data_IF_711152645701
#
_entry.id   IF_711152645701
#
_cell.length_a   1.000
_cell.length_b   1.000
_cell.length_c   1.000
_cell.angle_alpha   90.00
_cell.angle_beta   90.00
_cell.angle_gamma   90.00
#
_symmetry.space_group_name_H-M   'P 1'
#
loop_
_entity.id
_entity.type
_entity.pdbx_description
1 polymer ?
#
# COMPACT_ATOMS: atom_id res chain seq x y z
N UNK A 1 12.15 1.58 11.71
CA UNK A 1 12.51 2.77 10.96
C UNK A 1 13.06 2.25 9.74
N UNK A 2 13.15 3.31 8.66
CA UNK A 2 13.43 3.13 7.31
C UNK A 2 15.34 2.47 7.34
N UNK A 3 15.81 2.10 6.69
CA UNK A 3 16.70 1.23 6.85
C UNK A 3 17.74 1.77 5.30
N UNK A 4 19.27 2.34 5.33
CA UNK A 4 19.58 2.81 4.00
C UNK A 4 20.07 1.72 3.97
N UNK A 5 19.90 1.18 2.04
CA UNK A 5 20.86 0.20 1.57
C UNK A 5 21.66 0.98 0.58
N UNK A 6 22.21 0.54 0.39
CA UNK A 6 23.60 1.18 -1.19
C UNK A 6 22.82 0.20 -2.08
N UNK A 7 23.18 1.66 -3.29
CA UNK A 7 22.76 0.99 -4.56
C UNK A 7 23.49 0.05 -4.77
N UNK A 8 22.94 -1.39 -5.90
CA UNK A 8 23.85 -2.22 -6.34
C UNK A 8 24.75 -1.50 -7.93
N UNK A 9 25.89 -2.09 -7.85
CA UNK A 9 26.77 -1.23 -9.04
C UNK A 9 26.61 -1.69 -10.69
N UNK A 10 24.72 -2.21 -10.79
CA UNK A 10 24.46 -2.31 -11.63
C UNK A 10 23.35 -0.73 -12.20
N UNK A 11 23.22 -0.79 -12.71
CA UNK A 11 22.22 0.36 -13.63
C UNK A 11 20.85 -0.85 -13.57
N UNK A 12 20.07 -0.19 -12.89
CA UNK A 12 18.62 -1.11 -12.59
C UNK A 12 17.81 -0.25 -13.60
N UNK A 13 16.63 -0.62 -14.16
CA UNK A 13 14.83 -0.45 -14.56
C UNK A 13 14.03 -0.65 -13.80
N UNK A 14 13.62 0.14 -12.41
CA UNK A 14 12.23 -0.12 -12.04
C UNK A 14 11.19 0.52 -12.21
N UNK A 15 10.24 -0.28 -12.65
CA UNK A 15 8.73 0.37 -12.78
C UNK A 15 8.17 0.49 -11.20
N UNK A 16 7.01 1.28 -11.11
CA UNK A 16 6.30 1.45 -9.84
C UNK A 16 4.60 1.46 -10.79
N UNK A 17 3.41 0.71 -10.81
CA UNK A 17 2.44 0.37 -11.47
C UNK A 17 1.33 0.43 -10.29
N UNK A 18 0.76 1.79 -10.25
CA UNK A 18 -0.46 1.49 -9.61
C UNK A 18 -2.37 2.02 -10.20
N UNK A 19 -3.04 1.04 -9.98
CA UNK A 19 -4.65 0.90 -10.11
C UNK A 19 -5.08 2.12 -10.52
N UNK A 20 -5.58 2.57 -11.66
CA UNK A 20 -6.35 3.86 -11.29
C UNK A 20 -7.77 4.00 -10.37
N UNK A 21 -7.63 4.61 -8.94
CA UNK A 21 -9.08 4.73 -8.73
C UNK A 21 -9.83 3.15 -8.41
N UNK A 22 -8.74 2.31 -7.98
CA UNK A 22 -8.92 0.72 -8.55
C UNK A 22 -10.31 0.38 -8.06
N UNK A 23 -10.75 0.69 -7.08
CA UNK A 23 -11.41 0.35 -6.38
C UNK A 23 -13.17 0.36 -7.06
N UNK A 24 -12.91 1.76 -7.60
CA UNK A 24 -14.42 2.14 -8.58
C UNK A 24 -14.08 1.59 -9.80
N UNK A 25 -13.17 1.02 -10.65
CA UNK A 25 -12.83 0.13 -11.63
C UNK A 25 -13.09 -1.19 -12.16
N UNK A 26 -13.01 -1.57 -10.42
CA UNK A 26 -13.30 -2.97 -9.87
C UNK A 26 -15.40 -3.02 -10.07
N UNK A 27 -15.56 -1.89 -9.12
CA UNK A 27 -17.20 -1.81 -9.31
C UNK A 27 -17.75 -1.61 -10.91
N UNK A 28 -17.07 -0.56 -11.28
CA UNK A 28 -17.39 -0.31 -12.87
C UNK A 28 -17.33 -1.03 -13.96
N UNK A 29 -16.65 -2.24 -13.36
CA UNK A 29 -16.78 -3.77 -14.35
C UNK A 29 -17.53 -4.20 -14.36
N UNK A 30 -18.10 -4.26 -12.84
CA UNK A 30 -19.50 -5.05 -12.65
C UNK A 30 -20.69 -4.62 -13.02
N UNK A 31 -20.56 -3.37 -13.17
CA UNK A 31 -21.87 -2.08 -13.28
C UNK A 31 -21.06 -1.41 -14.32
N UNK A 32 -21.21 -1.79 -16.00
CA UNK A 32 -20.32 -0.81 -16.79
C UNK A 32 -21.79 0.40 -16.85
N UNK A 33 -22.52 0.21 -16.63
CA UNK A 33 -23.58 2.16 -16.69
C UNK A 33 -22.38 2.57 -15.79
N UNK A 34 -21.87 2.58 -15.01
CA UNK A 34 -21.30 3.47 -13.72
C UNK A 34 -19.76 4.34 -14.64
N UNK A 35 -19.71 3.34 -15.84
CA UNK A 35 -18.27 4.22 -16.43
C UNK A 35 -18.60 5.96 -16.75
N UNK A 36 -17.68 6.19 -16.70
CA UNK A 36 -17.85 7.71 -16.96
C UNK A 36 -18.61 8.52 -16.11
N UNK A 37 -19.18 8.14 -15.00
CA UNK A 37 -19.79 8.67 -13.95
C UNK A 37 -19.14 8.91 -12.82
N UNK A 38 -19.37 10.34 -11.93
CA UNK A 38 -19.28 10.55 -10.96
C UNK A 38 -19.47 9.09 -10.02
N UNK A 39 -18.20 8.69 -9.45
CA UNK A 39 -18.39 7.36 -8.28
C UNK A 39 -17.79 7.26 -7.51
N UNK A 40 -18.26 7.12 -6.07
CA UNK A 40 -17.85 6.84 -5.07
C UNK A 40 -17.81 5.19 -4.64
N UNK A 41 -16.57 4.64 -4.16
CA UNK A 41 -16.94 3.43 -3.66
C UNK A 41 -17.28 3.51 -1.84
N UNK A 42 -17.47 3.48 -1.37
CA UNK A 42 -17.99 3.01 0.20
C UNK A 42 -18.02 2.38 0.93
N UNK A 43 -17.14 2.21 1.82
CA UNK A 43 -17.97 1.21 3.49
C UNK A 43 -18.69 0.97 3.97
N UNK A 44 -18.74 -0.37 4.56
CA UNK A 44 -19.76 -0.70 5.49
C UNK A 44 -19.93 0.06 6.71
N UNK A 45 -20.55 0.99 6.97
CA UNK A 45 -21.26 1.76 8.06
C UNK A 45 -22.50 2.82 7.76
N UNK A 46 -23.37 2.93 8.21
CA UNK A 46 -24.75 3.34 7.76
C UNK A 46 -24.45 5.05 8.60
N UNK A 47 -23.00 5.44 9.36
CA UNK A 47 -23.25 6.68 9.62
C UNK A 47 -22.83 7.52 8.62
N UNK A 48 -23.57 8.39 8.21
CA UNK A 48 -23.68 9.60 7.24
C UNK A 48 -22.88 8.87 6.12
N UNK A 49 -23.89 7.79 5.44
CA UNK A 49 -23.95 7.07 4.51
C UNK A 49 -22.34 6.42 3.74
N UNK A 50 -21.93 6.33 5.15
CA UNK A 50 -20.61 5.58 4.62
C UNK A 50 -19.22 6.16 4.49
N UNK A 51 -17.98 5.96 4.63
CA UNK A 51 -16.97 6.46 4.43
C UNK A 51 -16.23 6.24 3.00
N UNK A 52 -15.98 7.20 1.97
CA UNK A 52 -15.18 6.76 0.64
C UNK A 52 -14.15 6.14 1.22
N UNK A 53 -14.18 4.98 0.54
CA UNK A 53 -12.71 4.06 0.57
C UNK A 53 -11.89 4.49 -0.80
N UNK A 54 -12.65 4.87 -1.83
CA UNK A 54 -12.18 4.76 -3.09
C UNK A 54 -12.90 5.85 -4.13
N UNK A 55 -12.54 6.84 -4.65
CA UNK A 55 -12.95 8.03 -5.46
C UNK A 55 -12.52 8.03 -6.95
N UNK A 56 -13.55 8.11 -7.61
CA UNK A 56 -13.31 7.91 -9.36
C UNK A 56 -12.68 9.21 -10.01
N UNK A 57 -12.02 9.53 -11.12
CA UNK A 57 -11.69 10.95 -11.44
C UNK A 57 -12.69 12.04 -11.50
N UNK A 58 -14.11 11.83 -12.12
CA UNK A 58 -15.16 12.43 -12.50
C UNK A 58 -15.56 12.77 -10.82
N UNK A 59 -15.46 11.93 -10.00
CA UNK A 59 -15.91 12.30 -8.99
C UNK A 59 -15.32 13.30 -8.00
N UNK A 60 -13.76 13.12 -8.23
CA UNK A 60 -12.45 14.09 -7.93
C UNK A 60 -12.80 15.43 -8.66
N UNK A 61 -13.13 15.60 -9.62
CA UNK A 61 -13.31 16.82 -10.60
C UNK A 61 -14.62 17.59 -9.91
N UNK A 62 -15.48 17.20 -9.23
CA UNK A 62 -16.43 17.58 -8.44
C UNK A 62 -15.88 17.89 -7.00
N UNK A 63 -14.83 17.73 -6.48
CA UNK A 63 -14.37 18.29 -5.16
C UNK A 63 -14.72 16.62 -3.98
N UNK A 64 -14.79 15.58 -4.36
CA UNK A 64 -15.49 14.25 -3.54
C UNK A 64 -13.87 13.83 -3.24
N UNK A 65 -13.46 13.66 -2.15
CA UNK A 65 -12.20 13.48 -1.97
C UNK A 65 -12.37 11.86 -0.68
N UNK A 66 -11.30 11.08 -0.85
CA UNK A 66 -10.96 9.94 0.10
C UNK A 66 -11.69 10.06 1.77
N UNK A 67 -12.10 9.15 2.47
CA UNK A 67 -12.38 9.84 3.83
C UNK A 67 -13.38 10.51 3.68
N UNK A 68 -13.93 11.49 2.87
CA UNK A 68 -15.04 11.65 2.86
C UNK A 68 -16.56 10.87 3.08
N UNK A 69 -17.41 11.44 4.22
CA UNK A 69 -18.75 11.07 4.27
C UNK A 69 -19.77 11.07 2.96
N UNK A 70 -20.83 9.77 2.56
CA UNK A 70 -21.34 9.22 1.09
C UNK A 70 -22.44 10.65 1.79
N UNK A 71 -22.80 11.27 2.32
CA UNK A 71 -23.65 12.33 2.48
C UNK A 71 -22.83 14.06 2.14
N UNK A 72 -21.78 13.93 2.61
CA UNK A 72 -21.18 15.13 2.70
C UNK A 72 -20.59 15.14 1.33
N UNK A 73 -20.16 13.75 0.46
CA UNK A 73 -19.76 13.46 -0.61
C UNK A 73 -21.16 13.49 -1.68
N UNK A 74 -21.81 13.56 -1.76
CA UNK A 74 -23.73 13.67 -2.22
C UNK A 74 -23.67 15.33 -2.22
N UNK A 75 -23.32 16.38 -0.96
CA UNK A 75 -23.39 17.56 -1.03
C UNK A 75 -23.27 18.21 -2.21
N UNK A 76 -21.31 17.79 -1.86
CA UNK A 76 -20.54 18.36 -3.12
C UNK A 76 -20.83 17.83 -4.60
N UNK A 77 -21.25 17.00 -4.76
CA UNK A 77 -21.56 15.96 -6.07
C UNK A 77 -22.76 15.71 -5.81
N UNK A 78 -24.61 15.73 -6.51
CA UNK A 78 -25.51 15.35 -6.31
C UNK A 78 -25.84 13.87 -7.33
N UNK A 79 -25.03 14.37 -8.11
CA UNK A 79 -24.97 13.14 -9.25
C UNK A 79 -24.42 12.12 -8.42
N UNK A 80 -23.80 11.94 -7.52
CA UNK A 80 -22.69 11.00 -7.03
C UNK A 80 -22.77 9.86 -6.74
N UNK A 81 -22.41 8.84 -7.90
CA UNK A 81 -23.32 7.30 -7.62
C UNK A 81 -22.16 6.31 -6.23
N UNK A 82 -23.19 6.15 -5.01
CA UNK A 82 -22.42 5.60 -3.95
C UNK A 82 -22.16 4.05 -4.34
N UNK A 83 -21.22 3.10 -4.47
CA UNK A 83 -21.22 2.12 -4.26
C UNK A 83 -20.58 1.70 -3.11
N UNK A 84 -21.70 0.34 -2.26
CA UNK A 84 -21.19 0.22 -1.12
C UNK A 84 -20.20 -1.29 -1.47
N UNK A 85 -19.34 -1.37 -0.82
CA UNK A 85 -18.60 -2.94 -0.94
C UNK A 85 -19.70 -4.05 0.31
N UNK A 86 -19.31 -5.13 -0.70
CA UNK A 86 -20.26 -6.11 -0.08
C UNK A 86 -19.55 -6.71 1.42
N UNK A 87 -20.68 -7.16 2.13
CA UNK A 87 -20.80 -7.54 3.42
C UNK A 87 -20.91 -8.93 3.61
N UNK A 88 -19.87 -9.74 4.58
CA UNK A 88 -19.67 -10.99 4.54
C UNK A 88 -19.62 -10.80 6.26
N UNK A 89 -20.08 -11.82 7.36
CA UNK A 89 -20.19 -12.26 8.40
C UNK A 89 -20.07 -10.49 8.77
N UNK A 90 -20.86 -9.68 8.88
CA UNK A 90 -21.10 -8.22 9.33
C UNK A 90 -19.88 -7.33 9.18
N UNK A 91 -19.29 -7.60 8.36
CA UNK A 91 -17.97 -6.81 8.60
C UNK A 91 -17.60 -6.52 6.21
N UNK A 92 -17.00 -5.94 5.80
CA UNK A 92 -16.57 -5.01 4.48
C UNK A 92 -15.77 -6.77 3.97
N UNK A 93 -16.80 -7.07 2.84
CA UNK A 93 -15.73 -8.36 2.25
C UNK A 93 -14.96 -7.67 0.93
N UNK A 94 -14.16 -7.58 1.01
CA UNK A 94 -12.83 -7.26 0.20
C UNK A 94 -12.39 -8.19 -0.94
N UNK A 95 -12.64 -9.23 -0.89
CA UNK A 95 -12.41 -10.57 -1.99
C UNK A 95 -12.31 -10.39 -3.58
N UNK A 96 -13.74 -9.62 -3.73
CA UNK A 96 -13.54 -9.21 -5.39
C UNK A 96 -12.36 -8.17 -5.63
N UNK A 97 -12.02 -6.77 -4.49
CA UNK A 97 -10.60 -6.26 -5.32
C UNK A 97 -9.60 -6.92 -5.21
N UNK A 98 -9.28 -8.29 -3.89
CA UNK A 98 -7.72 -9.11 -4.14
C UNK A 98 -7.93 -9.73 -5.15
N UNK A 99 -9.28 -10.61 -5.53
CA UNK A 99 -9.05 -11.30 -6.59
C UNK A 99 -8.81 -10.34 -8.01
N UNK A 100 -9.24 -8.98 -8.37
CA UNK A 100 -9.38 -8.45 -9.43
C UNK A 100 -7.88 -7.74 -9.29
N UNK A 101 -6.65 -7.53 -8.21
CA UNK A 101 -5.53 -6.97 -8.12
C UNK A 101 -4.54 -8.26 -8.21
N UNK A 102 -5.09 -10.19 -7.92
CA UNK A 102 -4.27 -10.70 -8.74
C UNK A 102 -4.16 -11.18 -10.07
N UNK A 103 -5.89 -10.76 -10.57
CA UNK A 103 -5.44 -10.79 -12.31
C UNK A 103 -4.32 -10.01 -12.85
N UNK A 104 -4.24 -8.65 -12.19
CA UNK A 104 -3.26 -7.40 -12.46
C UNK A 104 -1.89 -8.20 -12.70
N UNK A 105 -1.50 -8.32 -11.12
CA UNK A 105 0.12 -9.49 -11.05
C UNK A 105 0.20 -10.11 -11.90
N UNK A 106 -1.14 -10.96 -12.54
CA UNK A 106 -0.79 -11.86 -12.64
C UNK A 106 0.32 -11.58 -14.52
N UNK A 107 -0.71 -10.25 -15.04
CA UNK A 107 -0.21 -9.91 -16.18
C UNK A 107 1.13 -9.30 -16.37
N UNK A 108 1.14 -8.55 -15.12
CA UNK A 108 2.19 -7.47 -14.94
C UNK A 108 3.60 -8.49 -14.45
N UNK A 109 3.26 -9.61 -13.98
CA UNK A 109 4.74 -10.55 -13.69
C UNK A 109 5.35 -11.31 -14.75
N UNK A 110 4.59 -11.06 -16.02
CA UNK A 110 5.27 -11.45 -17.34
C UNK A 110 6.27 -10.71 -18.00
N UNK A 111 6.90 -9.33 -17.51
CA UNK A 111 8.07 -8.40 -18.06
C UNK A 111 9.53 -8.53 -17.20
N UNK A 112 9.35 -9.28 -15.86
CA UNK A 112 10.30 -9.47 -15.14
C UNK A 112 10.39 -9.49 -13.52
N UNK A 113 10.92 -9.42 -12.81
CA UNK A 113 10.47 -9.79 -11.19
C UNK A 113 9.80 -8.73 -10.47
N UNK A 114 8.22 -9.42 -9.87
CA UNK A 114 6.79 -8.72 -9.51
C UNK A 114 7.21 -8.64 -8.12
N UNK A 115 7.03 -7.81 -7.40
CA UNK A 115 7.08 -7.21 -6.16
C UNK A 115 5.24 -6.53 -5.57
N UNK A 116 4.24 -7.24 -5.05
CA UNK A 116 3.04 -6.68 -4.65
C UNK A 116 3.73 -5.86 -3.63
N UNK A 117 3.58 -4.88 -3.83
CA UNK A 117 3.53 -3.88 -2.53
C UNK A 117 1.96 -3.36 -1.72
N UNK A 118 1.24 -3.65 -2.19
CA UNK A 118 -0.55 -3.10 -2.06
C UNK A 118 -1.15 -3.97 -2.46
N UNK A 119 -2.48 -3.96 -2.32
CA UNK A 119 -3.58 -4.47 -3.38
C UNK A 119 -3.52 -4.10 -4.78
N UNK A 120 -3.34 -2.79 -4.97
CA UNK A 120 -3.00 -2.17 -6.25
C UNK A 120 -2.08 -1.70 -6.66
N UNK A 121 -0.63 -1.36 -6.29
CA UNK A 121 0.32 -1.15 -6.29
C UNK A 121 1.17 -2.50 -6.87
N UNK A 122 2.05 -2.14 -7.46
CA UNK A 122 3.54 -3.42 -7.71
C UNK A 122 4.09 -2.42 -8.28
N UNK A 123 5.78 -3.13 -7.82
CA UNK A 123 7.04 -2.98 -8.43
C UNK A 123 7.39 -3.94 -9.50
N UNK A 124 8.06 -3.78 -10.31
CA UNK A 124 8.61 -4.28 -11.55
C UNK A 124 10.13 -3.90 -11.65
N UNK A 125 11.40 -4.66 -11.58
CA UNK A 125 12.59 -5.00 -12.07
C UNK A 125 11.94 -5.04 -13.41
N UNK A 126 12.52 -4.19 -14.42
CA UNK A 126 12.29 -4.67 -16.02
C UNK A 126 13.93 -4.64 -16.23
N UNK A 127 14.93 -4.48 -15.61
CA UNK A 127 16.18 -4.18 -16.03
C UNK A 127 16.85 -5.29 -17.51
N UNK A 128 16.42 -6.58 -17.21
CA UNK A 128 17.27 -7.68 -17.83
C UNK A 128 15.94 -7.85 -19.36
N UNK A 129 14.90 -7.20 -19.33
CA UNK A 129 13.68 -6.73 -20.53
C UNK A 129 14.38 -6.04 -21.05
N UNK A 130 14.64 -4.68 -20.58
CA UNK A 130 15.06 -3.21 -20.92
C UNK A 130 16.45 -3.51 -21.75
N UNK A 131 17.44 -4.56 -20.92
CA UNK A 131 18.82 -4.94 -21.83
C UNK A 131 18.63 -5.87 -23.40
N UNK A 132 17.44 -6.59 -23.14
CA UNK A 132 16.98 -7.35 -24.40
C UNK A 132 16.37 -6.53 -25.39
N UNK A 133 16.14 -5.44 -24.96
CA UNK A 133 15.48 -4.22 -26.17
C UNK A 133 16.34 -3.62 -26.51
N UNK A 134 17.51 -2.97 -25.75
CA UNK A 134 18.01 -2.17 -25.66
C UNK A 134 19.21 -2.49 -27.47
N UNK A 135 19.17 -3.62 -27.85
CA UNK A 135 20.19 -3.85 -28.97
C UNK A 135 19.48 -3.97 -30.42
N UNK A 136 18.00 -3.25 -30.27
CA UNK A 136 17.19 -3.37 -30.84
C UNK A 136 16.65 -1.74 -31.61
N UNK A 137 16.35 -1.64 -32.87
CA UNK A 137 16.12 -0.18 -33.08
C UNK A 137 14.49 0.02 -32.79
N UNK A 138 14.79 1.26 -31.41
CA UNK A 138 13.57 2.13 -30.16
C UNK A 138 12.57 2.45 -31.62
N UNK A 139 12.98 2.88 -32.92
CA UNK A 139 12.18 4.00 -33.69
C UNK A 139 11.31 3.15 -34.13
N UNK A 140 11.72 1.96 -34.28
CA UNK A 140 9.94 1.01 -35.15
C UNK A 140 9.54 0.07 -33.51
N UNK A 141 9.93 0.18 -32.70
CA UNK A 141 8.94 -0.57 -31.31
C UNK A 141 8.58 0.87 -30.33
N UNK A 142 8.32 1.82 -30.39
CA UNK A 142 7.75 2.94 -30.00
C UNK A 142 6.40 2.80 -30.05
N UNK A 143 5.48 2.47 -29.30
CA UNK A 143 3.89 2.40 -29.71
C UNK A 143 3.30 3.76 -29.19
N UNK A 144 2.55 3.84 -29.59
CA UNK A 144 1.56 5.16 -29.64
C UNK A 144 1.73 5.50 -27.64
N UNK A 145 1.45 4.39 -27.05
CA UNK A 145 0.74 4.68 -25.70
C UNK A 145 2.27 5.34 -25.07
N UNK A 146 3.10 4.24 -25.47
CA UNK A 146 4.91 4.98 -25.36
C UNK A 146 5.50 6.49 -25.52
N UNK A 147 4.61 6.87 -26.34
CA UNK A 147 5.02 8.12 -27.12
C UNK A 147 4.03 8.94 -26.04
N UNK A 148 3.12 9.26 -25.07
CA UNK A 148 2.58 9.75 -24.46
C UNK A 148 2.93 9.88 -23.22
N UNK A 149 4.25 9.32 -23.16
CA UNK A 149 4.85 8.92 -21.73
C UNK A 149 5.11 10.81 -21.25
N UNK A 150 5.60 11.40 -19.96
CA UNK A 150 6.22 12.47 -19.79
C UNK A 150 7.59 11.83 -19.43
N UNK A 151 7.87 12.46 -19.39
CA UNK A 151 9.71 12.65 -19.02
C UNK A 151 9.97 13.81 -18.42
N UNK A 152 10.33 13.54 -16.94
CA UNK A 152 10.85 14.43 -16.14
C UNK A 152 12.32 15.35 -16.78
N UNK A 153 11.76 16.80 -16.65
CA UNK A 153 13.02 17.87 -16.80
C UNK A 153 12.88 17.93 -18.72
N UNK A 154 11.94 17.13 -19.63
CA UNK A 154 12.20 16.92 -20.57
C UNK A 154 11.72 18.86 -20.80
N UNK A 155 12.87 19.40 -22.56
CA UNK A 155 12.10 20.42 -22.86
C UNK A 155 11.04 20.17 -23.56
N UNK A 156 10.27 21.32 -23.47
CA UNK A 156 8.61 21.18 -24.11
C UNK A 156 8.85 21.08 -25.94
N UNK A 157 9.92 21.14 -26.42
CA UNK A 157 10.34 21.33 -27.71
C UNK A 157 10.49 20.17 -28.40
N UNK A 158 10.86 19.35 -27.36
CA UNK A 158 11.50 18.20 -27.78
C UNK A 158 10.35 17.21 -26.98
N UNK A 159 10.25 15.81 -28.36
CA UNK A 159 9.13 15.00 -28.45
C UNK A 159 9.38 13.52 -27.34
N UNK A 160 8.68 12.84 -26.79
CA UNK A 160 8.71 11.80 -26.13
C UNK A 160 9.79 10.50 -26.88
N UNK A 161 9.23 10.52 -28.06
CA UNK A 161 9.51 9.73 -29.51
C UNK A 161 11.10 10.09 -29.70
N UNK A 162 11.59 11.39 -29.99
CA UNK A 162 12.64 11.78 -30.14
C UNK A 162 13.85 11.82 -28.70
N UNK A 163 13.35 12.04 -27.49
CA UNK A 163 14.25 11.36 -26.89
C UNK A 163 14.32 9.95 -26.47
N UNK A 164 13.52 9.09 -26.66
CA UNK A 164 13.74 7.84 -27.11
C UNK A 164 14.64 7.23 -27.98
N UNK A 165 14.72 7.47 -29.14
CA UNK A 165 15.51 7.69 -29.89
C UNK A 165 16.72 7.95 -30.45
N UNK A 166 17.15 8.99 -29.69
CA UNK A 166 18.09 10.27 -29.39
C UNK A 166 19.90 9.47 -29.74
N UNK A 167 21.18 9.69 -30.58
CA UNK A 167 21.51 8.70 -30.79
C UNK A 167 23.02 9.03 -29.67
N UNK A 168 22.45 10.25 -29.01
CA UNK A 168 23.44 10.57 -27.74
C UNK A 168 23.36 10.33 -26.03
N UNK A 169 22.19 9.31 -26.58
CA UNK A 169 21.76 8.96 -24.95
C UNK A 169 22.82 8.19 -24.02
N UNK A 170 22.74 8.29 -23.08
CA UNK A 170 23.67 8.15 -21.72
C UNK A 170 23.15 6.32 -21.80
N UNK A 171 23.67 5.67 -21.64
CA UNK A 171 23.36 4.10 -21.22
C UNK A 171 22.21 3.98 -20.13
N UNK A 172 21.98 4.81 -19.12
CA UNK A 172 20.88 5.15 -18.50
C UNK A 172 19.81 4.97 -19.19
N UNK A 173 19.90 6.41 -19.82
CA UNK A 173 18.62 6.95 -20.25
C UNK A 173 18.31 5.98 -21.51
N UNK A 174 18.99 5.60 -22.31
CA UNK A 174 18.42 4.24 -23.32
C UNK A 174 17.77 3.12 -22.26
N UNK A 175 18.42 2.32 -21.46
CA UNK A 175 17.72 1.43 -21.01
C UNK A 175 16.11 1.93 -20.43
N UNK A 176 16.25 3.56 -19.76
CA UNK A 176 15.41 3.66 -18.98
C UNK A 176 13.69 4.02 -20.08
N UNK A 177 14.87 4.18 -21.58
CA UNK A 177 13.24 4.42 -22.83
C UNK A 177 13.06 3.12 -22.81
N UNK A 178 13.62 2.15 -22.89
CA UNK A 178 13.63 0.70 -22.98
C UNK A 178 13.01 0.13 -21.94
N UNK A 179 12.84 0.23 -21.05
CA UNK A 179 12.03 0.15 -19.66
C UNK A 179 10.65 0.98 -19.77
N UNK A 180 10.59 2.10 -20.47
CA UNK A 180 9.14 2.46 -20.84
C UNK A 180 8.37 2.03 -21.91
N UNK A 181 8.92 1.62 -22.85
CA UNK A 181 8.38 1.14 -23.76
C UNK A 181 7.66 -0.40 -23.39
N UNK A 182 8.51 -0.85 -22.70
CA UNK A 182 7.97 -2.24 -22.03
C UNK A 182 6.49 -2.27 -20.96
N UNK A 183 6.92 -1.03 -20.35
CA UNK A 183 5.96 -0.21 -18.93
C UNK A 183 4.88 0.11 -20.05
N UNK A 184 4.90 0.61 -21.18
CA UNK A 184 3.95 1.15 -21.90
C UNK A 184 3.19 0.08 -22.54
N UNK A 185 3.75 -0.98 -23.18
CA UNK A 185 2.64 -2.16 -23.30
C UNK A 185 2.07 -3.26 -22.47
N UNK A 186 2.66 -3.83 -21.28
CA UNK A 186 2.49 -4.25 -20.30
C UNK A 186 1.37 -3.57 -19.54
N UNK A 187 1.71 -2.15 -19.34
CA UNK A 187 -0.32 -0.91 -19.50
C UNK A 187 -1.35 -1.61 -20.27
N UNK A 188 -1.00 -1.71 -21.71
CA UNK A 188 -2.36 -2.01 -22.48
C UNK A 188 -2.90 -3.39 -22.57
N UNK A 189 -1.74 -4.33 -22.17
CA UNK A 189 -2.10 -5.58 -21.97
C UNK A 189 -2.81 -5.86 -20.70
N UNK A 190 -2.68 -4.89 -18.98
CA UNK A 190 -3.43 -4.92 -18.57
C UNK A 190 -4.80 -4.51 -18.55
N UNK A 191 -5.03 -3.34 -19.53
CA UNK A 191 -6.10 -2.89 -19.81
C UNK A 191 -7.13 -3.89 -20.68
N UNK A 192 -6.36 -4.45 -21.70
CA UNK A 192 -6.83 -4.94 -22.37
C UNK A 192 -7.73 -6.86 -21.97
N UNK A 193 -6.99 -7.27 -21.05
CA UNK A 193 -7.07 -8.52 -19.97
C UNK A 193 -7.89 -8.23 -18.85
N UNK A 194 -7.65 -7.01 -18.52
CA UNK A 194 -8.39 -7.15 -17.04
C UNK A 194 -9.42 -5.56 -17.32
N UNK A 195 -9.54 -4.83 -17.97
CA UNK A 195 -10.43 -3.98 -18.03
C UNK A 195 -10.09 -3.01 -17.29
N UNK A 196 -8.91 -2.89 -16.54
CA UNK A 196 -8.70 -1.90 -15.95
C UNK A 196 -7.50 -1.04 -16.10
N UNK A 197 -7.47 0.48 -15.99
CA UNK A 197 -6.00 1.25 -16.52
C UNK A 197 -5.59 1.69 -15.19
N UNK A 198 -4.10 2.20 -15.25
CA UNK A 198 -3.29 1.76 -14.48
C UNK A 198 -2.28 3.20 -14.98
N UNK A 199 -1.65 3.45 -13.61
CA UNK A 199 -0.62 4.64 -14.47
C UNK A 199 0.54 3.89 -13.82
N UNK A 200 2.25 4.48 -14.30
CA UNK A 200 3.09 4.07 -13.92
C UNK A 200 4.27 5.35 -13.78
N UNK A 201 5.50 4.51 -13.25
CA UNK A 201 6.54 5.89 -12.50
C UNK A 201 7.46 4.79 -13.04
N UNK A 202 8.66 4.96 -13.93
CA UNK A 202 9.63 4.32 -14.67
C UNK A 202 10.79 4.98 -14.19
N UNK A 203 11.87 4.41 -13.41
CA UNK A 203 12.87 5.29 -12.64
C UNK A 203 13.85 4.25 -12.09
N UNK A 204 15.45 4.55 -12.11
CA UNK A 204 16.49 3.56 -11.62
C UNK A 204 16.44 3.38 -10.23
N UNK A 205 15.41 3.25 -9.18
CA UNK A 205 14.82 2.84 -7.54
C UNK A 205 13.47 2.74 -7.14
N UNK A 206 13.22 1.72 -6.75
CA UNK A 206 11.57 1.93 -5.55
C UNK A 206 11.04 3.36 -5.75
N UNK A 207 12.04 3.97 -4.63
CA UNK A 207 11.63 5.73 -4.50
C UNK A 207 10.96 6.29 -5.54
N UNK A 208 11.87 6.94 -6.48
CA UNK A 208 11.41 7.69 -7.65
C UNK A 208 10.73 7.28 -8.70
N UNK A 209 10.70 5.82 -8.97
CA UNK A 209 10.11 4.65 -9.71
C UNK A 209 8.04 5.10 -8.90
N UNK A 210 7.86 5.01 -7.83
CA UNK A 210 6.98 5.34 -7.18
C UNK A 210 6.47 6.71 -6.82
N UNK A 211 7.06 7.54 -6.63
CA UNK A 211 7.26 9.15 -6.83
C UNK A 211 6.63 9.34 -7.81
N UNK A 212 7.56 8.82 -9.52
CA UNK A 212 6.51 9.35 -10.71
C UNK A 212 5.59 8.85 -10.94
N UNK A 213 5.35 7.86 -10.59
CA UNK A 213 3.68 6.97 -10.89
C UNK A 213 2.36 7.97 -10.20
N UNK A 214 2.45 8.72 -9.81
CA UNK A 214 1.63 9.67 -9.09
C UNK A 214 1.22 10.56 -9.59
N UNK A 215 2.23 11.16 -10.57
CA UNK A 215 2.72 12.65 -10.97
C UNK A 215 1.40 13.07 -12.25
N UNK A 216 1.20 12.31 -13.25
CA UNK A 216 0.36 12.51 -14.44
C UNK A 216 -1.01 11.03 -14.36
N UNK A 217 -1.43 10.87 -12.94
CA UNK A 217 -2.90 10.04 -13.04
C UNK A 217 -4.04 10.98 -13.63
N UNK A 218 -4.57 10.38 -14.30
CA UNK A 218 -4.84 8.94 -14.25
C UNK A 218 -4.54 8.42 -15.92
N UNK A 219 -3.88 6.56 -16.20
CA UNK A 219 -3.49 6.38 -17.15
C UNK A 219 -2.80 6.85 -17.81
N UNK A 220 -1.38 7.09 -17.28
CA UNK A 220 -0.14 7.76 -18.48
C UNK A 220 0.94 7.34 -17.08
N UNK A 221 2.32 7.77 -18.13
CA UNK A 221 2.98 6.83 -17.20
C UNK A 221 4.46 7.97 -17.38
N UNK A 222 4.99 7.99 -16.05
CA UNK A 222 6.10 9.10 -15.95
C UNK A 222 7.71 8.40 -15.66
N UNK A 223 8.64 8.88 -16.53
CA UNK A 223 9.82 8.33 -16.37
C UNK A 223 11.16 9.81 -15.45
N UNK A 224 11.89 9.39 -14.56
CA UNK A 224 12.69 10.14 -14.65
C UNK A 224 13.97 9.40 -14.61
N UNK A 225 14.58 10.46 -15.81
CA UNK A 225 16.24 10.38 -15.93
C UNK A 225 16.73 10.91 -14.83
N UNK A 226 18.44 9.82 -14.53
CA UNK A 226 18.98 11.12 -13.80
C UNK A 226 19.28 12.43 -13.42
N UNK A 227 19.53 12.68 -15.00
CA UNK A 227 19.86 13.91 -15.19
C UNK A 227 18.47 14.81 -14.10
N UNK A 228 17.46 14.81 -14.15
CA UNK A 228 16.51 15.22 -13.60
C UNK A 228 15.83 14.86 -11.72
N UNK A 229 16.82 13.84 -11.36
CA UNK A 229 16.68 13.99 -9.93
C UNK A 229 16.34 14.82 -9.42
N UNK A 230 17.82 15.80 -9.27
CA UNK A 230 18.40 16.89 -8.48
C UNK A 230 17.32 17.76 -8.73
N UNK A 231 16.60 17.83 -9.53
CA UNK A 231 15.71 19.17 -9.72
C UNK A 231 14.55 18.82 -9.07
N UNK A 232 14.04 17.49 -9.87
CA UNK A 232 12.61 17.09 -8.80
C UNK A 232 12.81 17.29 -7.66
N UNK A 233 13.68 16.54 -7.13
CA UNK A 233 13.78 16.19 -5.43
C UNK A 233 14.16 17.70 -4.77
N UNK A 234 14.58 18.92 -4.84
CA UNK A 234 14.81 19.79 -4.61
C UNK A 234 13.47 20.94 -4.27
N UNK A 235 12.57 20.68 -4.77
CA UNK A 235 10.93 21.47 -4.53
C UNK A 235 9.76 20.33 -4.18
N UNK A 236 10.37 19.34 -3.58
CA UNK A 236 8.98 18.46 -3.67
C UNK A 236 9.11 18.00 -2.01
N UNK A 237 7.49 18.34 -1.65
CA UNK A 237 7.29 18.25 -0.50
C UNK A 237 8.17 17.06 0.51
N UNK A 238 8.62 17.18 1.62
CA UNK A 238 9.17 16.04 2.00
C UNK A 238 8.22 14.99 2.49
N UNK A 239 6.82 15.06 3.11
CA UNK A 239 5.50 14.57 3.34
C UNK A 239 5.52 13.41 1.85
N UNK A 240 5.58 13.70 0.62
CA UNK A 240 5.44 13.27 -0.36
C UNK A 240 6.40 11.74 -0.65
N UNK A 241 7.20 11.82 -0.09
CA UNK A 241 8.67 10.58 0.03
C UNK A 241 7.80 9.47 1.05
N UNK A 242 7.68 8.17 0.18
CA UNK A 242 7.57 7.53 1.29
C UNK A 242 8.24 7.29 2.62
N UNK A 243 7.36 6.82 3.79
CA UNK A 243 7.81 6.88 5.14
C UNK A 243 7.88 8.37 5.33
N UNK A 244 7.64 8.65 4.56
CA UNK A 244 7.73 10.43 5.48
C UNK A 244 6.89 11.50 5.98
N UNK A 245 5.51 10.52 5.29
CA UNK A 245 4.00 11.41 5.50
C UNK A 245 3.50 11.22 6.44
N UNK A 246 4.48 11.10 8.09
CA UNK A 246 3.89 10.84 9.10
C UNK A 246 4.90 11.32 10.44
N UNK A 247 4.87 10.94 11.59
CA UNK A 247 5.73 11.45 12.89
C UNK A 247 7.12 11.96 12.07
N UNK A 248 7.82 11.03 11.46
CA UNK A 248 9.21 11.26 11.02
C UNK A 248 9.34 12.43 10.16
N UNK A 249 8.32 12.74 9.34
CA UNK A 249 8.37 13.73 8.18
C UNK A 249 7.68 14.94 9.09
N UNK A 250 6.69 15.05 10.45
CA UNK A 250 6.64 16.05 11.11
C UNK A 250 7.61 16.74 11.88
N UNK A 251 8.77 15.63 12.76
CA UNK A 251 9.88 15.89 13.61
C UNK A 251 10.96 16.46 12.80
N UNK A 252 11.25 15.82 11.30
CA UNK A 252 12.05 16.91 10.48
C UNK A 252 11.05 18.16 10.41
N UNK A 253 10.57 18.55 9.97
CA UNK A 253 9.75 19.98 9.56
C UNK A 253 9.41 20.52 10.95
N UNK A 254 9.34 20.26 11.81
CA UNK A 254 9.43 21.24 13.13
C UNK A 254 10.93 21.14 14.28
N UNK A 255 12.11 20.45 14.11
CA UNK A 255 13.12 20.10 14.49
C UNK A 255 14.12 20.74 13.34
N UNK A 256 13.76 20.42 12.48
CA UNK A 256 15.04 20.93 11.36
C UNK A 256 14.55 22.04 10.49
N UNK A 257 13.28 22.32 10.56
CA UNK A 257 12.72 23.42 9.31
C UNK A 257 12.27 22.64 7.82
N UNK A 258 12.94 21.73 7.79
CA UNK A 258 13.14 20.60 6.17
C UNK A 258 11.41 20.58 5.72
N UNK A 259 10.89 21.99 5.06
CA UNK A 259 9.78 21.13 4.61
C UNK A 259 10.02 20.63 2.85
N UNK A 260 11.24 21.01 2.06
CA UNK A 260 10.95 20.23 0.79
C UNK A 260 12.06 19.16 1.48
N UNK A 261 12.21 18.50 0.33
CA UNK A 261 13.55 16.85 0.27
C UNK A 261 14.84 17.82 0.15
N UNK A 262 14.92 18.77 -1.09
CA UNK A 262 16.20 19.47 -1.21
C UNK A 262 16.68 20.16 0.10
N UNK A 263 15.82 20.13 1.24
CA UNK A 263 16.36 21.18 2.26
C UNK A 263 17.49 19.95 2.72
N UNK A 264 17.39 19.14 3.45
CA UNK A 264 17.67 17.74 3.66
C UNK A 264 19.26 17.61 3.11
N UNK A 265 19.87 18.67 1.75
CA UNK A 265 20.91 18.61 1.43
C UNK A 265 21.96 19.58 2.17
N UNK A 266 21.70 20.19 2.78
CA UNK A 266 22.17 21.35 4.06
C UNK A 266 22.78 20.75 5.22
N UNK A 267 22.39 19.24 5.32
CA UNK A 267 22.74 18.21 6.81
C UNK A 267 24.10 17.35 5.97
N UNK A 268 24.88 17.35 6.88
CA UNK A 268 25.54 16.19 6.90
C UNK A 268 25.11 14.78 7.26
N UNK A 269 25.79 13.43 6.71
CA UNK A 269 24.77 12.59 7.02
C UNK A 269 25.21 12.26 8.61
N UNK A 270 26.57 12.69 8.85
CA UNK A 270 26.57 12.47 10.67
C UNK A 270 25.39 12.82 11.34
N UNK A 271 25.36 14.87 11.29
CA UNK A 271 24.14 15.35 11.91
C UNK A 271 23.45 14.47 11.55
N UNK A 272 22.52 13.64 10.85
CA UNK A 272 21.40 13.38 10.74
C UNK A 272 21.07 11.61 10.97
N UNK A 273 22.12 11.57 11.24
CA UNK A 273 22.69 9.97 12.36
C UNK A 273 22.60 9.96 13.83
N UNK A 274 23.10 11.24 14.34
CA UNK A 274 23.38 11.53 15.56
C UNK A 274 21.45 11.92 16.41
N UNK A 275 20.86 12.54 14.97
CA UNK A 275 19.65 13.03 15.11
C UNK A 275 18.55 11.41 15.79
N UNK A 276 18.50 11.07 14.24
CA UNK A 276 17.77 9.87 13.99
C UNK A 276 17.87 8.54 14.10
N UNK A 277 19.19 8.32 14.60
CA UNK A 277 20.11 7.17 14.62
C UNK A 277 20.55 6.73 13.58
N UNK A 278 21.53 5.74 13.28
CA UNK A 278 22.66 5.47 12.16
C UNK A 278 21.91 5.16 10.93
N UNK A 279 20.76 3.99 10.87
CA UNK A 279 20.16 3.55 10.06
C UNK A 279 19.26 4.78 8.96
N UNK A 280 18.66 5.17 10.04
CA UNK A 280 17.42 6.67 9.59
C UNK A 280 18.17 7.68 9.53
N UNK A 281 19.66 8.10 9.45
CA UNK A 281 19.87 9.28 9.13
C UNK A 281 20.72 8.74 7.86
N UNK A 282 21.65 7.87 7.81
CA UNK A 282 22.07 7.66 6.37
C UNK A 282 21.01 7.37 5.31
N UNK A 283 19.52 7.20 5.87
CA UNK A 283 18.35 6.90 4.96
C UNK A 283 18.16 8.00 4.41
N UNK A 284 17.80 9.05 5.56
CA UNK A 284 17.61 10.31 4.73
C UNK A 284 18.49 11.11 4.00
N UNK A 285 19.42 11.26 4.68
CA UNK A 285 20.79 11.46 3.56
C UNK A 285 21.08 11.15 2.30
N UNK A 286 20.58 9.47 1.62
CA UNK A 286 20.79 9.30 0.93
C UNK A 286 19.18 9.49 -0.39
N UNK A 287 18.22 9.74 0.16
CA UNK A 287 16.97 9.94 -0.18
C UNK A 287 16.86 11.39 -0.63
N UNK A 288 17.57 12.27 -0.06
CA UNK A 288 17.99 13.53 -0.99
C UNK A 288 18.57 13.77 -2.21
N UNK A 289 19.60 12.99 -2.32
CA UNK A 289 20.12 12.52 -3.42
C UNK A 289 19.66 11.70 -4.35
N UNK A 290 18.12 10.99 -4.19
CA UNK A 290 17.97 10.25 -5.36
C UNK A 290 17.95 8.59 -4.76
N UNK A 291 18.86 8.32 -3.81
CA UNK A 291 19.97 6.76 -3.81
C UNK A 291 18.60 6.06 -3.21
N UNK A 292 18.52 5.22 -3.52
CA UNK A 292 17.75 4.25 -3.04
C UNK A 292 18.22 2.62 -3.60
N UNK A 293 18.54 1.89 -2.43
CA UNK A 293 19.25 0.18 -2.79
C UNK A 293 18.33 -0.50 -2.77
N UNK A 294 16.61 -0.43 -2.28
CA UNK A 294 15.81 -1.23 -1.87
C UNK A 294 16.01 -1.95 -3.33
N UNK A 295 15.75 -3.74 -3.51
CA UNK A 295 15.55 -4.58 -4.48
C UNK A 295 14.39 -4.82 -4.45
N UNK A 296 13.49 -4.93 -5.57
CA UNK A 296 12.42 -5.43 -6.14
C UNK A 296 12.13 -6.76 -5.83
N UNK A 297 11.85 -7.53 -5.07
CA UNK A 297 11.74 -8.94 -3.93
C UNK A 297 10.57 -9.45 -5.11
N UNK A 298 11.00 -10.48 -5.68
CA UNK A 298 10.14 -11.41 -6.91
C UNK A 298 8.72 -12.43 -5.65
N UNK A 299 7.66 -11.43 -5.08
CA UNK A 299 6.86 -11.48 -4.93
C UNK A 299 5.49 -10.91 -4.46
N UNK A 300 5.00 -12.27 -5.64
CA UNK A 300 3.43 -11.67 -6.12
C UNK A 300 2.08 -12.22 -5.10
N UNK A 301 2.55 -12.94 -3.71
CA UNK A 301 1.54 -13.66 -2.79
C UNK A 301 1.68 -12.50 -1.58
N UNK A 302 0.52 -12.59 -0.85
CA UNK A 302 0.56 -11.78 0.19
C UNK A 302 1.37 -12.37 1.73
N UNK A 303 2.26 -12.08 2.63
CA UNK A 303 2.98 -12.22 3.68
C UNK A 303 2.03 -12.81 4.47
N UNK A 304 0.68 -12.49 4.73
CA UNK A 304 0.19 -12.84 5.62
C UNK A 304 -1.79 -12.64 5.25
N UNK A 305 -2.44 -13.13 5.86
CA UNK A 305 -4.10 -13.17 6.11
C UNK A 305 -4.66 -12.47 7.08
N UNK A 306 -5.31 -11.39 7.26
CA UNK A 306 -5.71 -10.97 8.30
C UNK A 306 -7.41 -10.35 8.22
N UNK A 307 -7.83 -11.12 9.44
CA UNK A 307 -9.51 -10.35 9.57
C UNK A 307 -9.65 -9.40 10.70
N UNK A 308 -10.27 -8.24 10.28
CA UNK A 308 -10.15 -7.31 11.27
C UNK A 308 -11.42 -6.47 11.10
N UNK A 309 -11.89 -5.86 12.35
CA UNK A 309 -13.21 -4.96 12.03
C UNK A 309 -12.76 -3.72 13.66
N UNK A 310 -13.11 -2.85 13.03
CA UNK A 310 -13.35 -1.59 14.34
C UNK A 310 -14.44 -1.27 14.52
N UNK A 311 -14.63 -1.04 15.95
CA UNK A 311 -15.80 -0.51 16.62
C UNK A 311 -15.85 0.70 17.41
N UNK A 312 -16.15 1.95 16.57
CA UNK A 312 -15.96 3.22 17.24
C UNK A 312 -17.26 3.40 18.25
N UNK A 313 -17.04 4.34 19.10
CA UNK A 313 -17.95 4.98 19.88
C UNK A 313 -18.63 4.19 20.99
N UNK A 314 -19.74 4.48 20.70
CA UNK A 314 -20.91 3.45 21.34
C UNK A 314 -20.87 2.36 20.94
N UNK A 315 -20.23 1.59 19.88
CA UNK A 315 -20.24 0.08 19.66
C UNK A 315 -18.92 -0.29 20.02
N UNK A 316 -18.09 0.47 20.83
CA UNK A 316 -17.04 -0.31 21.12
C UNK A 316 -17.70 -1.61 22.29
N UNK A 317 -16.54 -2.64 22.40
CA UNK A 317 -16.77 -4.16 22.99
C UNK A 317 -16.79 -3.95 23.96
N UNK A 318 -17.40 -4.28 25.59
CA UNK A 318 -17.82 -3.86 26.75
C UNK A 318 -17.78 -5.15 27.59
N UNK A 319 -17.82 -6.40 26.74
CA UNK A 319 -17.75 -7.65 27.50
C UNK A 319 -17.11 -8.47 27.12
N UNK A 320 -16.71 -9.38 27.49
CA UNK A 320 -16.34 -10.86 27.05
C UNK A 320 -16.74 -11.70 25.95
N UNK A 321 -17.74 -11.28 26.27
CA UNK A 321 -19.03 -12.06 25.36
C UNK A 321 -18.60 -11.78 23.83
N UNK A 322 -18.86 -10.15 23.58
CA UNK A 322 -19.54 -9.40 22.66
C UNK A 322 -18.03 -9.66 21.84
N UNK A 323 -16.71 -9.88 22.50
CA UNK A 323 -15.15 -9.95 22.26
C UNK A 323 -15.42 -11.51 21.16
N UNK A 324 -15.56 -12.41 22.02
CA UNK A 324 -15.86 -13.33 21.63
C UNK A 324 -16.68 -13.95 20.36
N UNK A 325 -17.88 -13.18 20.27
CA UNK A 325 -18.44 -13.24 19.32
C UNK A 325 -17.69 -12.90 17.86
N UNK A 326 -16.98 -11.38 18.32
CA UNK A 326 -16.47 -10.91 16.84
C UNK A 326 -15.13 -11.64 16.67
N UNK A 327 -14.59 -12.48 17.71
CA UNK A 327 -13.80 -13.35 17.35
C UNK A 327 -13.75 -14.48 16.28
N UNK A 328 -15.54 -15.25 16.68
CA UNK A 328 -16.13 -15.96 15.69
C UNK A 328 -16.14 -15.48 14.13
N UNK A 329 -16.64 -14.19 14.12
CA UNK A 329 -16.88 -13.82 12.72
C UNK A 329 -15.58 -13.48 11.93
N UNK A 330 -14.34 -13.69 12.63
CA UNK A 330 -13.15 -12.50 12.06
C UNK A 330 -12.50 -13.88 12.32
N UNK A 331 -12.48 -15.71 12.84
CA UNK A 331 -11.47 -16.14 12.25
C UNK A 331 -12.24 -17.23 11.24
N UNK A 332 -14.03 -16.96 11.27
CA UNK A 332 -14.49 -17.63 9.79
C UNK A 332 -13.97 -16.97 8.91
N UNK A 333 -14.17 -15.84 8.67
CA UNK A 333 -13.32 -15.19 7.07
C UNK A 333 -12.03 -15.41 6.95
N UNK A 334 -11.08 -16.00 8.63
CA UNK A 334 -9.74 -15.92 8.32
C UNK A 334 -9.19 -17.46 7.49
N UNK A 335 -10.40 -18.41 8.25
CA UNK A 335 -10.63 -19.99 7.83
C UNK A 335 -10.32 -20.06 6.27
N UNK A 336 -11.49 -19.42 5.91
CA UNK A 336 -11.82 -19.17 4.49
C UNK A 336 -10.52 -18.76 3.67
N UNK A 337 -10.29 -17.59 3.83
CA UNK A 337 -9.15 -17.22 3.18
C UNK A 337 -7.82 -18.04 3.63
N UNK A 338 -7.84 -18.54 4.70
CA UNK A 338 -6.59 -19.98 4.85
C UNK A 338 -7.05 -21.13 3.63
N UNK A 339 -8.24 -21.68 3.25
CA UNK A 339 -8.64 -22.80 2.52
C UNK A 339 -8.41 -22.00 1.42
N UNK A 340 -9.02 -21.18 0.43
CA UNK A 340 -8.00 -20.61 -0.39
C UNK A 340 -6.80 -20.17 -0.67
N UNK A 341 -6.05 -19.49 0.23
CA UNK A 341 -4.68 -20.00 0.02
C UNK A 341 -4.33 -21.02 0.11
N UNK A 342 -4.81 -22.18 0.58
CA UNK A 342 -4.12 -23.68 0.66
C UNK A 342 -4.47 -24.34 -0.75
N UNK A 343 -5.14 -23.97 -1.29
CA UNK A 343 -5.95 -24.49 -2.64
C UNK A 343 -5.31 -24.14 -3.70
N UNK A 344 -4.72 -22.74 -3.93
CA UNK A 344 -4.90 -21.83 -4.78
C UNK A 344 -2.87 -21.74 -4.68
N UNK A 345 -2.48 -21.76 -3.46
CA UNK A 345 -1.04 -21.12 -3.57
C UNK A 345 0.07 -22.57 -2.74
N UNK A 346 -1.00 -23.64 -2.24
CA UNK A 346 0.07 -25.10 -1.83
C UNK A 346 0.88 -24.40 -0.95
N UNK A 347 0.11 -23.55 0.56
CA UNK A 347 0.75 -23.14 1.36
C UNK A 347 0.29 -22.66 2.48
N UNK A 348 1.16 -22.88 3.75
CA UNK A 348 0.41 -22.93 5.08
C UNK A 348 0.99 -21.98 6.25
N UNK A 349 0.02 -20.73 6.62
CA UNK A 349 0.42 -19.90 7.71
C UNK A 349 0.46 -20.60 9.21
N UNK A 350 1.62 -20.39 9.76
CA UNK A 350 1.99 -20.90 11.03
C UNK A 350 1.77 -20.53 11.92
N UNK A 351 1.39 -18.97 12.30
CA UNK A 351 1.52 -17.92 13.65
C UNK A 351 -0.14 -17.65 13.42
N UNK A 352 -0.70 -17.40 14.43
CA UNK A 352 -1.69 -16.46 14.42
C UNK A 352 -1.15 -15.55 15.84
N UNK A 353 -1.85 -14.10 15.19
CA UNK A 353 -1.66 -12.93 16.11
C UNK A 353 -2.84 -12.26 16.38
N UNK A 354 -3.18 -12.02 17.37
CA UNK A 354 -4.97 -11.07 18.02
C UNK A 354 -3.67 -9.57 17.61
N UNK A 355 -4.25 -8.67 17.21
CA UNK A 355 -4.29 -7.15 17.49
C UNK A 355 -5.64 -6.76 18.19
N UNK A 356 -5.48 -5.84 19.29
CA UNK A 356 -6.67 -5.18 19.72
C UNK A 356 -6.12 -3.73 20.07
N UNK A 357 -7.06 -3.17 19.65
CA UNK A 357 -7.11 -1.38 20.00
C UNK A 357 -8.33 -1.07 21.54
N UNK A 358 -7.61 -1.24 22.50
CA UNK A 358 -8.27 -1.08 24.13
C UNK A 358 -8.39 0.51 24.74
N UNK A 359 -9.38 0.62 25.40
CA UNK A 359 -9.14 1.75 26.31
C UNK A 359 -9.53 1.71 27.27
N UNK A 360 -9.18 2.11 28.61
CA UNK A 360 -9.69 2.29 29.93
C UNK A 360 -10.41 3.66 29.99
N UNK A 361 -11.87 3.68 30.45
CA UNK A 361 -13.05 4.47 30.22
C UNK A 361 -12.62 5.04 31.95
N UNK A 362 -12.34 6.80 31.64
CA UNK A 362 -12.09 7.15 32.93
C UNK A 362 -10.69 7.53 32.93
N UNK A 363 -9.87 7.08 32.24
CA UNK A 363 -8.37 7.79 31.81
C UNK A 363 -7.88 8.39 30.63
N UNK A 364 -7.06 9.47 31.05
CA UNK A 364 -6.19 10.24 30.06
C UNK A 364 -5.01 9.75 29.20
N UNK A 365 -5.19 10.48 28.00
CA UNK A 365 -4.49 9.73 26.98
C UNK A 365 -2.89 9.09 26.91
N UNK A 366 -2.25 8.31 27.71
CA UNK A 366 -1.24 7.35 28.43
C UNK A 366 -1.72 6.43 29.20
N UNK A 367 -2.58 5.45 28.79
CA UNK A 367 -3.07 4.66 29.01
C UNK A 367 -1.98 3.37 27.71
N UNK A 368 -1.07 2.26 28.67
CA UNK A 368 -0.39 1.56 28.17
C UNK A 368 -0.86 0.62 27.02
N UNK A 369 -0.41 1.04 26.10
CA UNK A 369 -0.56 0.18 24.69
C UNK A 369 -1.40 -1.18 24.78
N UNK A 370 -2.63 -2.08 24.31
CA UNK A 370 -2.68 -3.22 24.32
C UNK A 370 -2.04 -3.71 23.58
N UNK A 371 -1.48 -4.79 24.16
CA UNK A 371 -0.08 -6.07 23.85
C UNK A 371 -0.65 -6.78 23.03
N UNK A 372 -0.23 -6.84 21.45
CA UNK A 372 -0.51 -7.97 20.73
C UNK A 372 0.49 -8.97 21.44
N UNK A 373 -0.36 -10.33 21.06
CA UNK A 373 0.07 -11.58 21.40
C UNK A 373 0.58 -12.60 20.22
N UNK A 374 0.83 -13.61 20.02
CA UNK A 374 1.04 -14.63 19.02
C UNK A 374 1.07 -15.95 19.43
N UNK A 375 0.75 -17.09 19.04
CA UNK A 375 1.29 -18.63 19.38
C UNK A 375 0.79 -18.99 18.03
N UNK A 376 1.33 -20.07 17.42
CA UNK A 376 1.71 -21.13 16.06
C UNK A 376 -0.22 -21.40 16.39
N UNK A 377 -0.36 -21.50 15.18
CA UNK A 377 -1.71 -21.14 14.60
C UNK A 377 -1.80 -22.55 14.28
N UNK A 378 -3.44 -23.06 14.75
CA UNK A 378 -4.10 -24.61 14.88
C UNK A 378 -5.12 -24.10 13.72
N UNK A 379 -5.39 -24.74 12.82
CA UNK A 379 -6.53 -24.70 11.84
C UNK A 379 -7.99 -25.44 11.94
N UNK A 380 -8.88 -24.47 11.56
CA UNK A 380 -10.15 -24.62 12.66
C UNK A 380 -11.00 -23.77 13.17
N UNK A 381 -12.26 -23.24 12.68
CA UNK A 381 -12.84 -21.77 13.20
C UNK A 381 -12.66 -22.13 14.69
N UNK A 382 -13.02 -22.91 15.33
CA UNK A 382 -13.31 -23.37 16.91
C UNK A 382 -11.87 -22.99 17.27
N UNK A 383 -10.92 -23.47 17.31
CA UNK A 383 -9.58 -23.83 17.38
C UNK A 383 -8.90 -22.22 17.74
N UNK A 384 -8.72 -21.26 16.17
CA UNK A 384 -8.95 -20.10 16.11
C UNK A 384 -9.77 -19.53 17.49
N UNK A 385 -11.02 -19.46 17.41
CA UNK A 385 -11.82 -19.19 18.28
C UNK A 385 -11.26 -18.98 20.02
N UNK A 386 -10.64 -20.30 20.36
CA UNK A 386 -9.84 -20.82 21.30
C UNK A 386 -8.77 -20.19 21.39
N UNK A 387 -7.96 -20.16 20.52
CA UNK A 387 -6.57 -19.38 20.97
C UNK A 387 -6.91 -17.93 20.90
N UNK A 388 -7.50 -17.45 19.80
CA UNK A 388 -7.55 -16.00 19.94
C UNK A 388 -8.17 -15.19 21.48
N UNK A 389 -9.17 -16.03 21.88
CA UNK A 389 -9.76 -15.90 23.29
C UNK A 389 -8.86 -15.57 24.69
N UNK A 390 -8.22 -17.32 24.61
CA UNK A 390 -7.01 -17.02 25.53
C UNK A 390 -5.69 -15.80 25.68
N UNK A 391 -5.16 -15.73 24.00
CA UNK A 391 -4.44 -15.08 23.54
C UNK A 391 -5.03 -13.11 24.54
N UNK A 392 -6.13 -12.72 23.95
CA UNK A 392 -7.20 -11.68 24.47
C UNK A 392 -7.12 -11.67 26.01
N UNK A 393 -7.84 -12.46 26.48
CA UNK A 393 -7.59 -12.92 28.05
C UNK A 393 -6.35 -12.38 28.81
N UNK A 394 -4.93 -13.07 28.36
CA UNK A 394 -4.05 -12.76 28.93
C UNK A 394 -3.42 -11.36 28.62
N UNK A 395 -3.68 -10.89 27.43
CA UNK A 395 -3.35 -9.42 27.06
C UNK A 395 -4.30 -8.51 27.58
N UNK A 396 -5.86 -8.69 28.08
CA UNK A 396 -6.74 -7.87 29.05
C UNK A 396 -6.24 -7.93 30.39
N UNK A 397 -5.54 -8.79 30.52
CA UNK A 397 -4.69 -9.35 32.02
C UNK A 397 -4.03 -7.73 32.48
N UNK A 398 -3.18 -8.15 31.17
CA UNK A 398 -1.73 -7.35 31.51
C UNK A 398 -1.83 -5.98 31.57
N UNK A 399 -2.74 -5.69 30.77
CA UNK A 399 -3.69 -4.19 30.42
C UNK A 399 -4.03 -3.85 31.62
N UNK A 400 -5.09 -4.59 31.95
CA UNK A 400 -5.66 -4.01 33.42
C UNK A 400 -4.84 -4.03 34.92
N UNK A 401 -4.27 -5.15 34.74
CA UNK A 401 -3.10 -5.30 36.13
C UNK A 401 -2.01 -4.02 36.02
N UNK A 402 -1.39 -3.22 35.34
CA UNK A 402 -0.93 -2.01 35.01
C UNK A 402 -2.04 -0.69 35.82
N UNK A 403 -3.03 -0.93 36.31
CA UNK A 403 -4.19 -0.20 37.36
C UNK A 403 -3.47 -0.33 38.81
N UNK A 404 -3.01 -1.23 39.53
CA UNK A 404 -2.85 -1.62 40.93
C UNK A 404 -1.91 -1.32 41.50
N UNK A 405 -0.72 -0.83 40.54
CA UNK A 405 -0.07 -0.03 41.38
C UNK A 405 -0.03 1.29 42.46
N UNK A 406 -1.14 0.69 43.74
CA UNK A 406 -1.63 1.73 44.75
C UNK A 406 -2.64 1.97 45.49
N UNK A 407 -3.83 0.70 45.05
CA UNK A 407 -5.42 0.98 45.33
C UNK A 407 -5.76 -0.45 45.79
N UNK A 408 -6.57 -0.23 46.83
CA UNK A 408 -7.03 -1.10 47.44
C UNK A 408 -7.68 -2.34 46.34
N UNK A 409 -7.66 -3.74 46.39
CA UNK A 409 -8.59 -4.64 45.41
C UNK A 409 -10.17 -4.67 45.95
N UNK A 410 -10.85 -3.96 46.21
CA UNK A 410 -12.15 -3.63 46.79
C UNK A 410 -13.11 -3.15 45.38
N UNK A 411 -12.34 -1.97 44.91
CA UNK A 411 -12.93 -0.96 44.24
C UNK A 411 -13.07 -0.22 42.42
N UNK A 412 -12.33 -1.10 41.83
CA UNK A 412 -11.94 -1.30 40.54
C UNK A 412 -12.60 -2.07 39.62
N UNK A 413 -13.87 -2.11 39.42
CA UNK A 413 -14.26 -2.56 37.87
C UNK A 413 -14.04 -1.74 36.79
N UNK A 414 -12.71 -1.77 36.67
CA UNK A 414 -12.25 -0.92 35.14
C UNK A 414 -12.65 -1.23 34.06
N UNK A 415 -14.28 -0.43 33.64
CA UNK A 415 -14.91 -0.75 32.42
C UNK A 415 -13.68 -0.52 30.84
N UNK A 416 -13.45 -1.51 30.45
CA UNK A 416 -12.23 -1.66 29.39
C UNK A 416 -13.44 -1.45 27.92
N UNK A 417 -12.82 -1.11 27.08
CA UNK A 417 -13.90 -0.92 25.65
C UNK A 417 -12.56 -1.11 24.66
N UNK A 418 -13.11 -1.94 23.83
CA UNK A 418 -12.21 -2.31 22.46
C UNK A 418 -13.12 -1.74 21.23
N UNK A 419 -11.62 -0.97 20.88
CA UNK A 419 -12.56 0.06 19.63
C UNK A 419 -11.61 -0.77 18.46
N UNK A 420 -11.18 -1.62 18.49
CA UNK A 420 -10.70 -2.35 17.11
C UNK A 420 -10.53 -3.80 17.17
N UNK A 421 -10.32 -4.61 16.59
CA UNK A 421 -9.60 -6.26 16.45
C UNK A 421 -10.13 -6.83 15.68
N UNK A 422 -9.02 -7.44 15.12
CA UNK A 422 -8.15 -8.57 14.47
C UNK A 422 -7.09 -9.58 14.78
N UNK A 423 -7.54 -10.79 13.61
CA UNK A 423 -6.93 -11.87 13.75
C UNK A 423 -5.80 -11.96 12.78
N UNK A 424 -4.78 -12.32 12.82
CA UNK A 424 -3.64 -12.12 11.17
C UNK A 424 -2.80 -13.71 11.68
N UNK A 425 -3.06 -14.40 10.84
CA UNK A 425 -2.27 -15.39 10.12
C UNK A 425 -0.85 -15.22 9.14
N UNK A 426 -0.28 -15.57 10.00
CA UNK A 426 1.62 -15.00 9.02
C UNK A 426 2.31 -16.32 9.32
N UNK A 427 3.72 -16.09 8.84
CA UNK A 427 4.71 -17.10 8.92
C UNK A 427 4.26 -18.17 7.75
N UNK A 428 4.25 -17.96 6.76
CA UNK A 428 3.81 -18.39 5.49
C UNK A 428 4.30 -19.34 4.93
N UNK A 429 4.45 -20.51 4.57
CA UNK A 429 5.61 -21.34 4.02
C UNK A 429 4.45 -22.29 3.07
N UNK A 430 5.52 -22.62 2.10
CA UNK A 430 5.15 -23.73 1.24
C UNK A 430 5.23 -25.28 1.37
N UNK A 431 4.13 -25.84 1.37
CA UNK A 431 4.01 -27.12 1.45
C UNK A 431 5.10 -27.84 1.14
N UNK A 432 6.09 -28.85 1.44
CA UNK A 432 6.80 -29.45 0.68
C UNK A 432 6.13 -30.50 0.08
N UNK A 433 6.19 -30.84 -1.35
CA UNK A 433 5.88 -31.32 -2.35
C UNK A 433 6.24 -32.66 -2.13
N UNK A 434 5.10 -33.43 -1.60
CA UNK A 434 4.99 -34.90 -0.92
C UNK A 434 5.56 -35.89 -2.24
N UNK A 435 7.18 -35.81 -2.69
CA UNK A 435 7.22 -36.92 -4.05
C UNK A 435 6.38 -37.76 -3.81
N UNK A 436 5.30 -38.83 -4.55
CA UNK A 436 4.56 -39.82 -4.60
C UNK A 436 5.69 -40.75 -5.76
#
# INVERSE_FOLDING_TARGET
MPLARRPASRIRVIAHVDLDCFYVQVEQRRQPQLRGKPTAVIQYNSWKGGACIAVGYEARKCGVKRSMRGDAAKAVCPDLNLVQVPVLHEKADLSIYRDAGSEVVAVLSRVGKCERASIDEVYLDVTEAAKRLSSKDLSTLVSEEASTSHIVGLPQELGTKEWFCRPDASREDHLLACGAIIVADIRLAVLAETEFTCSAGVAHNKMLAKLSSGMHKPAQQTLVPSSAVESLLATLPISKIGKLGGKLGQELEGELGVKTVGDLLQFSEVKLQDMYGPNTGTWLWNTARGINGDEVQDRTLPKSHSSGKTFPGPRALKTLETVVYWLKELAETLQLRLDEDLSQNNRTAHLLTIHASCHIEGRATEAPKFSSKSRPLRYGVDKIVEDSRYLFERSLHEFCSHQSAGKEQSEITSSWAVTGLSLTASNIMAKPMVKT
#
